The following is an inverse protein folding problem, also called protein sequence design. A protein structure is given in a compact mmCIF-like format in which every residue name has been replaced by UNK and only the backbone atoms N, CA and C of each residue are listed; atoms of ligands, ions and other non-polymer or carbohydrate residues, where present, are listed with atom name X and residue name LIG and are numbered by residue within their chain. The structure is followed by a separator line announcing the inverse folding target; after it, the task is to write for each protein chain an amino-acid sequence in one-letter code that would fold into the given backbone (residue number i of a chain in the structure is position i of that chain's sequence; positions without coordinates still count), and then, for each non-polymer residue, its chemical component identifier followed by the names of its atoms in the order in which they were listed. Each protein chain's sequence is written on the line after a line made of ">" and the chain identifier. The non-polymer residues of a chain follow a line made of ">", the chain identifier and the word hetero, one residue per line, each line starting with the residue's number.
data_IF_896572867549
#
_entry.id   IF_896572867549
#
_cell.length_a   1.000
_cell.length_b   1.000
_cell.length_c   1.000
_cell.angle_alpha   90.00
_cell.angle_beta   90.00
_cell.angle_gamma   90.00
#
_symmetry.space_group_name_H-M   'P 1'
#
loop_
_entity.id
_entity.type
_entity.pdbx_description
1 polymer ?
#
# COMPACT_ATOMS: atom_id res chain seq x y z
N UNK A 1 24.47 32.63 12.05
CA UNK A 1 23.27 32.98 11.00
C UNK A 1 22.42 32.02 9.87
N UNK A 2 23.29 31.49 9.42
CA UNK A 2 23.07 30.42 8.28
C UNK A 2 22.52 29.14 9.05
N UNK A 3 22.85 28.67 10.28
CA UNK A 3 22.03 27.11 10.83
C UNK A 3 20.45 27.62 10.65
N UNK A 4 20.09 28.72 11.24
CA UNK A 4 18.40 28.59 10.91
C UNK A 4 18.08 28.81 9.59
N UNK A 5 18.51 29.51 8.37
CA UNK A 5 17.54 29.78 7.56
C UNK A 5 17.80 27.80 6.98
N UNK A 6 18.86 27.29 6.93
CA UNK A 6 18.52 25.49 7.12
C UNK A 6 17.62 24.77 7.53
N UNK A 7 17.66 24.73 8.90
CA UNK A 7 16.97 23.87 10.02
C UNK A 7 15.21 24.34 9.36
N UNK A 8 15.14 25.78 8.94
CA UNK A 8 13.13 26.23 8.45
C UNK A 8 13.22 25.98 7.32
N UNK A 9 14.16 25.45 6.42
CA UNK A 9 13.86 24.87 4.60
C UNK A 9 13.43 23.45 4.94
N UNK A 10 14.13 22.78 5.83
CA UNK A 10 14.13 21.14 6.48
C UNK A 10 12.82 21.22 6.77
N UNK A 11 12.46 21.71 8.10
CA UNK A 11 11.00 21.45 7.89
C UNK A 11 10.09 21.72 7.38
N UNK A 12 10.18 22.79 6.64
CA UNK A 12 9.07 23.24 5.87
C UNK A 12 9.42 21.84 4.51
N UNK A 13 10.19 21.09 3.80
CA UNK A 13 9.86 19.97 3.12
C UNK A 13 9.89 18.56 3.88
N UNK A 14 9.53 18.73 4.96
CA UNK A 14 9.52 17.47 5.74
C UNK A 14 7.91 17.65 6.02
N UNK A 15 7.25 18.62 6.36
CA UNK A 15 6.31 19.01 6.38
C UNK A 15 5.22 18.93 5.42
N UNK A 16 5.61 19.42 4.29
CA UNK A 16 5.21 19.26 2.52
C UNK A 16 4.96 17.76 2.21
N UNK A 17 6.11 17.00 2.58
CA UNK A 17 5.81 15.73 2.22
C UNK A 17 4.87 15.06 3.12
N UNK A 18 4.33 15.26 4.37
CA UNK A 18 3.86 14.23 5.27
C UNK A 18 2.55 14.44 4.86
N UNK A 19 2.25 16.06 4.32
CA UNK A 19 0.90 16.36 3.77
C UNK A 19 0.27 15.57 2.10
N UNK A 20 1.28 15.29 1.84
CA UNK A 20 1.42 15.16 0.30
C UNK A 20 0.99 13.45 0.30
N UNK A 21 1.58 12.50 1.23
CA UNK A 21 1.48 11.49 1.64
C UNK A 21 0.22 11.32 2.51
N UNK A 22 -0.50 11.97 3.13
CA UNK A 22 -1.14 12.07 3.64
C UNK A 22 -2.85 11.92 2.91
N UNK A 23 -2.71 13.09 2.07
CA UNK A 23 -3.60 13.49 1.48
C UNK A 23 -3.67 11.93 -0.08
N UNK A 24 -2.84 11.29 -0.44
CA UNK A 24 -2.47 10.41 -1.13
C UNK A 24 -2.99 9.17 -0.74
N UNK A 25 -2.66 8.98 0.66
CA UNK A 25 -3.05 7.91 1.70
C UNK A 25 -4.46 7.66 1.01
N UNK A 26 -5.01 8.74 2.10
CA UNK A 26 -7.02 9.08 1.80
C UNK A 26 -7.45 9.11 0.61
N UNK A 27 -6.83 9.02 -0.46
CA UNK A 27 -7.37 8.67 -1.65
C UNK A 27 -7.26 7.80 -2.17
N UNK A 28 -5.81 6.94 -1.93
CA UNK A 28 -6.19 5.51 -2.10
C UNK A 28 -6.62 4.69 -1.21
N UNK A 29 -7.34 4.74 0.14
CA UNK A 29 -8.39 4.55 0.95
C UNK A 29 -9.53 4.71 0.54
N UNK A 30 -10.09 5.80 -0.04
CA UNK A 30 -11.15 5.83 -1.08
C UNK A 30 -11.76 5.25 -1.96
N UNK A 31 -10.75 5.49 -2.85
CA UNK A 31 -10.50 4.32 -4.25
C UNK A 31 -10.46 3.10 -4.29
N UNK A 32 -9.79 2.23 -2.92
CA UNK A 32 -9.63 0.81 -2.35
C UNK A 32 -11.82 0.80 -1.72
N UNK A 33 -11.94 1.67 -1.09
CA UNK A 33 -13.16 1.22 -1.10
C UNK A 33 -14.34 1.41 -1.95
N UNK A 34 -14.15 2.05 -2.76
CA UNK A 34 -15.23 2.03 -3.87
C UNK A 34 -15.01 1.11 -4.98
N UNK A 35 -13.29 0.51 -5.02
CA UNK A 35 -13.37 -0.68 -6.11
C UNK A 35 -13.89 -1.62 -5.30
N UNK A 36 -13.68 -2.29 -3.85
CA UNK A 36 -13.88 -3.42 -3.16
C UNK A 36 -15.19 -3.33 -2.00
N UNK A 37 -15.39 -2.62 -1.79
CA UNK A 37 -16.22 -2.02 -0.91
C UNK A 37 -15.70 -2.33 0.51
N UNK A 38 -15.23 -3.67 0.89
CA UNK A 38 -14.46 -3.93 1.86
C UNK A 38 -13.46 -4.86 1.80
N UNK A 39 -12.54 -5.32 2.82
CA UNK A 39 -11.59 -6.26 2.77
C UNK A 39 -11.91 -7.27 2.66
N UNK A 40 -13.28 -8.30 2.76
CA UNK A 40 -13.52 -9.45 2.22
C UNK A 40 -14.11 -9.16 0.87
N UNK A 41 -14.71 -8.21 -0.07
CA UNK A 41 -15.04 -7.77 -1.25
C UNK A 41 -13.67 -7.81 -1.90
N UNK A 42 -12.50 -7.61 -1.28
CA UNK A 42 -11.21 -7.11 -2.30
C UNK A 42 -10.78 -9.11 -2.12
N UNK A 43 -10.73 -9.44 -1.10
CA UNK A 43 -10.67 -10.81 -0.70
C UNK A 43 -11.14 -11.92 -2.08
N UNK A 44 -12.10 -11.55 -2.11
CA UNK A 44 -12.98 -12.24 -2.92
C UNK A 44 -13.10 -12.48 -4.30
N UNK A 45 -11.92 -11.15 -4.66
CA UNK A 45 -11.27 -10.72 -6.39
C UNK A 45 -10.37 -11.15 -6.33
N UNK A 46 -9.65 -11.61 -5.56
CA UNK A 46 -8.15 -12.28 -5.10
C UNK A 46 -8.07 -13.66 -5.58
N UNK A 47 -6.78 -13.79 -6.81
CA UNK A 47 -6.94 -14.91 -7.61
C UNK A 47 -5.59 -15.46 -6.34
N UNK A 48 -6.36 -16.54 -5.99
CA UNK A 48 -6.11 -17.37 -4.21
C UNK A 48 -5.14 -18.40 -4.30
N UNK A 49 -5.43 -19.13 -5.97
CA UNK A 49 -4.04 -20.64 -6.53
C UNK A 49 -3.20 -19.53 -6.82
N UNK A 50 -3.28 -18.64 -7.79
CA UNK A 50 -2.30 -17.95 -8.18
C UNK A 50 -1.38 -17.51 -7.36
N UNK A 51 -1.74 -16.70 -6.23
CA UNK A 51 -0.89 -16.28 -5.25
C UNK A 51 -0.06 -17.37 -4.49
N UNK A 52 -0.86 -18.17 -4.14
CA UNK A 52 -0.34 -19.03 -3.30
C UNK A 52 0.30 -20.15 -4.15
N UNK A 53 0.57 -20.16 -5.51
CA UNK A 53 1.60 -20.80 -6.36
C UNK A 53 2.77 -19.57 -6.29
N UNK A 54 2.82 -18.47 -6.53
CA UNK A 54 3.72 -17.78 -6.39
C UNK A 54 4.51 -17.60 -5.00
N UNK A 55 4.32 -17.85 -3.88
CA UNK A 55 4.30 -17.70 -2.59
C UNK A 55 4.98 -18.98 -2.22
N UNK A 56 4.48 -20.10 -2.81
CA UNK A 56 5.77 -21.17 -2.78
C UNK A 56 6.91 -21.61 -3.78
N UNK A 57 7.04 -20.40 -4.56
CA UNK A 57 7.30 -20.92 -5.69
C UNK A 57 8.61 -19.74 -5.69
N UNK A 58 8.18 -18.46 -4.61
CA UNK A 58 9.02 -17.50 -4.51
C UNK A 58 9.53 -16.51 -3.62
N UNK A 59 8.49 -16.93 -2.64
CA UNK A 59 8.45 -16.49 -1.26
C UNK A 59 7.03 -15.65 -0.79
N UNK A 60 7.13 -14.94 0.63
CA UNK A 60 6.04 -14.31 0.85
C UNK A 60 5.91 -12.87 0.41
N UNK A 61 7.35 -11.96 -0.18
CA UNK A 61 7.11 -10.77 -0.93
C UNK A 61 6.96 -10.60 -1.86
N UNK A 62 7.38 -12.20 -2.82
CA UNK A 62 7.20 -12.09 -4.52
C UNK A 62 5.54 -11.86 -4.35
N UNK A 63 4.46 -12.89 -3.01
CA UNK A 63 2.94 -13.08 -3.14
C UNK A 63 2.53 -12.02 -3.20
N UNK A 64 3.09 -10.93 -2.26
CA UNK A 64 2.95 -9.73 -1.81
C UNK A 64 2.86 -8.92 -2.93
N UNK A 65 4.09 -9.06 -3.87
CA UNK A 65 3.94 -8.02 -5.15
C UNK A 65 3.07 -8.84 -5.89
N UNK A 66 3.07 -9.79 -6.18
CA UNK A 66 1.64 -10.37 -7.31
C UNK A 66 0.34 -9.82 -7.14
N UNK A 67 -0.09 -9.16 -5.55
CA UNK A 67 -1.60 -9.41 -5.14
C UNK A 67 -1.72 -7.57 -5.52
N UNK A 68 -0.58 -6.77 -5.22
CA UNK A 68 -0.43 -5.75 -5.75
C UNK A 68 -0.38 -5.30 -6.79
N UNK A 69 0.43 -5.81 -7.96
CA UNK A 69 0.49 -5.40 -9.68
C UNK A 69 -1.04 -5.89 -9.80
N UNK A 70 -1.68 -7.18 -9.29
CA UNK A 70 -3.04 -7.22 -9.91
C UNK A 70 -4.19 -6.28 -9.32
N UNK A 71 -3.77 -5.92 -8.04
CA UNK A 71 -4.93 -5.34 -7.52
C UNK A 71 -3.84 -4.16 -6.84
N UNK A 72 -3.73 -2.70 -7.71
CA UNK A 72 -2.87 -1.73 -7.32
C UNK A 72 -3.17 -0.83 -6.54
N UNK A 73 -4.78 -0.84 -5.92
CA UNK A 73 -5.75 0.06 -5.09
C UNK A 73 -5.18 -0.73 -3.68
N UNK A 74 -4.88 -2.05 -3.18
CA UNK A 74 -4.81 -2.35 -2.05
C UNK A 74 -3.17 -1.72 -1.71
N UNK A 75 -3.50 -1.58 -0.47
CA UNK A 75 -2.50 -1.02 0.51
C UNK A 75 -1.21 -2.25 0.32
N UNK A 76 -0.05 -1.95 0.88
CA UNK A 76 0.81 -2.71 1.40
C UNK A 76 0.46 -3.81 2.37
N UNK A 77 -0.36 -3.20 3.60
CA UNK A 77 -0.76 -3.21 4.81
C UNK A 77 -1.93 -4.81 4.08
N UNK A 78 -2.70 -4.65 3.44
CA UNK A 78 -3.94 -5.27 3.38
C UNK A 78 -3.51 -6.48 2.47
N UNK A 79 -2.69 -6.19 1.55
CA UNK A 79 -2.07 -7.48 0.72
C UNK A 79 -1.12 -8.08 1.34
N UNK A 80 -0.27 -7.97 2.26
CA UNK A 80 0.27 -8.55 3.58
C UNK A 80 -0.86 -9.47 4.22
N UNK A 81 -1.58 -8.57 5.06
CA UNK A 81 -2.26 -9.50 5.03
C UNK A 81 -3.04 -10.77 5.00
N UNK A 82 -3.21 -10.19 3.23
CA UNK A 82 -4.18 -11.24 2.63
C UNK A 82 -3.12 -12.53 2.36
N UNK A 83 -1.76 -12.34 1.99
CA UNK A 83 -0.92 -13.39 1.90
C UNK A 83 -0.60 -14.23 3.54
N UNK A 84 -0.72 -13.37 4.60
CA UNK A 84 -0.63 -13.94 5.74
C UNK A 84 -1.81 -14.77 6.38
N UNK A 85 -2.96 -14.47 5.80
CA UNK A 85 -4.41 -15.43 6.02
C UNK A 85 -4.67 -16.65 5.22
N UNK A 86 -4.18 -16.70 4.15
CA UNK A 86 -3.76 -17.52 2.98
C UNK A 86 -2.57 -18.79 3.56
#
# INVERSE_FOLDING_TARGET
>A
MTDLIIGAVAVVIVGALGIAGERATRRRKRAFQDRYGSYEGFRSQVDEDRVRSVRSAQGDVAAVKAVRDDHPLASLVVANRYVREL
#
